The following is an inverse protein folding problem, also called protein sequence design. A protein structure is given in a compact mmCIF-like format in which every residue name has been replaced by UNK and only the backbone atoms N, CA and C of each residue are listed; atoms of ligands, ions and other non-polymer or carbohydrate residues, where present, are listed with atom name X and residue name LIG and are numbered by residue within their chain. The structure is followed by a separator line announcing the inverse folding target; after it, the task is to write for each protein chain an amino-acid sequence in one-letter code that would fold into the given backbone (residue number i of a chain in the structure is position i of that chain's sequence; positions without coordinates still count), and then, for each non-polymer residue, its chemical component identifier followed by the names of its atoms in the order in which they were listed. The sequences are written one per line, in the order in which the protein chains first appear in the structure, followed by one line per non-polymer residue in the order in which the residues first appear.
data_IF_151311903651
#
_entry.id   IF_151311903651
#
_cell.length_a   1.000
_cell.length_b   1.000
_cell.length_c   1.000
_cell.angle_alpha   90.00
_cell.angle_beta   90.00
_cell.angle_gamma   90.00
#
_symmetry.space_group_name_H-M   'P 1'
#
loop_
_entity.id
_entity.type
_entity.pdbx_description
1 polymer ?
#
# COMPACT_ATOMS: atom_id res chain seq x y z
N UNK A 1 -33.74 35.31 23.17
CA UNK A 1 -33.09 35.66 20.99
C UNK A 1 -32.76 34.48 20.97
N UNK A 2 -33.55 33.71 20.22
CA UNK A 2 -32.56 31.95 19.92
C UNK A 2 -33.42 32.17 17.94
N UNK A 3 -32.13 32.33 17.37
CA UNK A 3 -31.87 32.10 15.93
C UNK A 3 -32.69 30.45 15.40
N UNK A 4 -33.29 30.35 15.15
CA UNK A 4 -33.82 29.31 14.25
C UNK A 4 -33.24 28.87 13.48
N UNK A 5 -32.49 28.05 13.33
CA UNK A 5 -31.39 27.38 12.67
C UNK A 5 -32.18 26.53 11.56
N UNK A 6 -31.88 26.94 10.12
CA UNK A 6 -33.05 26.39 9.38
C UNK A 6 -31.96 24.95 8.86
N UNK A 7 -33.03 24.05 8.68
CA UNK A 7 -32.20 22.28 8.32
C UNK A 7 -32.74 22.18 6.67
N UNK A 8 -32.47 23.29 5.83
CA UNK A 8 -32.58 23.57 4.61
C UNK A 8 -31.04 24.21 4.18
N UNK A 9 -30.97 24.71 4.88
CA UNK A 9 -29.65 25.58 3.97
C UNK A 9 -28.17 24.12 4.66
N UNK A 10 -28.36 23.46 5.20
CA UNK A 10 -27.88 22.33 4.98
C UNK A 10 -27.63 21.60 3.99
N UNK A 11 -28.63 21.20 3.85
CA UNK A 11 -29.27 20.32 2.75
C UNK A 11 -28.60 20.61 1.50
N UNK A 12 -29.16 21.95 1.32
CA UNK A 12 -28.48 22.21 -0.14
C UNK A 12 -26.75 22.70 0.02
N UNK A 13 -26.56 22.52 1.00
CA UNK A 13 -24.67 22.86 1.26
C UNK A 13 -24.26 21.54 0.65
N UNK A 14 -25.00 20.19 1.17
CA UNK A 14 -24.79 18.73 1.30
C UNK A 14 -24.74 18.49 -0.14
N UNK A 15 -25.88 19.31 -1.30
CA UNK A 15 -25.78 18.76 -2.45
C UNK A 15 -25.00 19.51 -3.47
N UNK A 16 -24.29 20.91 -2.70
CA UNK A 16 -23.31 21.63 -3.42
C UNK A 16 -21.64 21.01 -3.15
N UNK A 17 -22.03 19.91 -2.45
CA UNK A 17 -20.10 19.52 -2.48
C UNK A 17 -20.27 18.29 -3.66
N UNK A 18 -21.59 18.33 -4.46
CA UNK A 18 -21.61 17.19 -5.54
C UNK A 18 -21.33 18.27 -6.83
N UNK A 19 -20.57 18.52 -6.61
CA UNK A 19 -20.38 19.34 -8.10
C UNK A 19 -19.25 18.25 -9.04
N UNK A 20 -19.49 17.82 -9.90
CA UNK A 20 -18.39 16.86 -9.97
C UNK A 20 -17.33 17.38 -10.52
N UNK A 21 -16.17 16.93 -9.95
CA UNK A 21 -14.82 17.03 -10.58
C UNK A 21 -14.59 17.75 -12.16
N UNK A 22 -14.08 18.60 -12.54
CA UNK A 22 -13.83 18.67 -13.96
C UNK A 22 -13.44 17.19 -14.50
N UNK A 23 -13.85 16.75 -15.70
CA UNK A 23 -13.12 15.24 -16.21
C UNK A 23 -11.41 15.60 -16.46
N UNK A 24 -10.60 16.87 -15.86
CA UNK A 24 -9.70 16.95 -16.01
C UNK A 24 -8.91 16.79 -14.93
N UNK A 25 -9.84 17.67 -13.76
CA UNK A 25 -9.19 17.16 -12.51
C UNK A 25 -9.21 15.94 -12.04
N UNK A 26 -10.39 14.97 -12.09
CA UNK A 26 -10.44 13.54 -12.07
C UNK A 26 -9.23 13.08 -12.86
N UNK A 27 -9.11 13.14 -14.04
CA UNK A 27 -7.95 12.07 -14.62
C UNK A 27 -6.74 12.48 -13.94
N UNK A 28 -6.43 13.58 -13.53
CA UNK A 28 -5.35 13.77 -12.90
C UNK A 28 -4.93 13.60 -11.63
N UNK A 29 -6.07 13.75 -10.81
CA UNK A 29 -6.84 12.78 -8.89
C UNK A 29 -5.93 11.50 -9.43
N UNK A 30 -6.42 10.45 -10.66
CA UNK A 30 -6.53 9.17 -10.43
C UNK A 30 -5.21 9.05 -11.11
N UNK A 31 -4.22 9.62 -11.82
CA UNK A 31 -3.09 9.47 -12.65
C UNK A 31 -2.03 9.62 -11.20
N UNK A 32 -2.08 10.54 -10.13
CA UNK A 32 -1.11 10.47 -8.73
C UNK A 32 -2.01 9.55 -7.98
N UNK A 33 -3.15 9.01 -8.06
CA UNK A 33 -3.41 7.64 -6.98
C UNK A 33 -2.82 6.29 -7.63
N UNK A 34 -2.54 6.03 -9.26
CA UNK A 34 -1.65 5.21 -9.63
C UNK A 34 -0.51 4.80 -9.29
N UNK A 35 0.40 6.53 -9.53
CA UNK A 35 1.52 6.57 -8.81
C UNK A 35 1.83 6.24 -7.78
N UNK A 36 0.76 6.74 -6.86
CA UNK A 36 1.33 6.70 -5.36
C UNK A 36 1.56 4.98 -5.24
N UNK A 37 0.32 4.30 -5.63
CA UNK A 37 0.13 2.63 -5.79
C UNK A 37 1.01 2.22 -5.80
N UNK A 38 1.62 2.15 -7.54
CA UNK A 38 2.90 1.92 -8.21
C UNK A 38 4.32 1.92 -7.37
N UNK A 39 4.33 2.93 -6.55
CA UNK A 39 5.66 3.66 -5.85
C UNK A 39 4.98 2.65 -4.02
N UNK A 40 4.03 2.65 -3.96
CA UNK A 40 4.16 1.71 -2.45
C UNK A 40 3.93 0.82 -2.52
N UNK A 41 3.59 -0.03 -3.65
CA UNK A 41 3.97 -1.40 -4.47
C UNK A 41 5.49 -1.99 -4.32
N UNK A 42 6.23 -0.95 -5.12
CA UNK A 42 7.55 -0.84 -5.33
C UNK A 42 8.31 -1.44 -4.24
N UNK A 43 8.26 -0.48 -2.72
CA UNK A 43 8.52 -0.02 -1.90
C UNK A 43 8.17 -1.60 -1.29
N UNK A 44 6.78 -1.85 -0.32
CA UNK A 44 6.37 -3.13 -0.18
C UNK A 44 7.18 -4.44 -0.87
N UNK A 45 7.43 -4.63 -2.52
CA UNK A 45 8.12 -5.66 -2.75
C UNK A 45 9.84 -5.75 -1.97
N UNK A 46 10.14 -4.38 -2.20
CA UNK A 46 11.72 -4.57 -1.89
C UNK A 46 12.02 -4.96 -0.58
N UNK A 47 11.05 -4.61 0.68
CA UNK A 47 11.06 -4.65 1.80
C UNK A 47 10.90 -5.94 2.27
N UNK A 48 9.99 -6.54 1.53
CA UNK A 48 9.07 -8.17 1.37
C UNK A 48 10.21 -8.70 0.67
N UNK A 49 10.96 -8.96 -0.29
CA UNK A 49 12.68 -9.51 -0.93
C UNK A 49 13.42 -9.34 -0.13
N UNK A 50 13.69 -7.85 0.73
CA UNK A 50 14.81 -7.80 1.96
C UNK A 50 14.62 -8.70 2.77
N UNK A 51 12.84 -8.53 3.79
CA UNK A 51 13.02 -9.64 4.30
C UNK A 51 13.43 -10.95 3.98
N UNK A 52 12.91 -11.62 3.30
CA UNK A 52 12.66 -13.04 2.55
C UNK A 52 14.55 -13.36 2.49
N UNK A 53 15.30 -12.28 2.10
CA UNK A 53 16.36 -12.89 1.76
C UNK A 53 17.54 -12.61 2.92
N UNK A 54 17.06 -11.72 4.00
CA UNK A 54 18.12 -11.93 5.48
C UNK A 54 17.30 -12.44 5.96
N UNK A 55 16.29 -13.49 6.13
CA UNK A 55 15.90 -15.05 6.88
C UNK A 55 16.24 -15.70 6.12
N UNK A 56 16.66 -16.15 4.74
CA UNK A 56 16.96 -17.14 4.53
C UNK A 56 18.71 -17.39 4.55
N UNK A 57 19.25 -16.07 4.97
CA UNK A 57 20.89 -15.86 5.40
C UNK A 57 21.01 -16.42 7.03
N UNK A 58 19.73 -15.79 7.76
CA UNK A 58 19.80 -16.13 8.97
C UNK A 58 19.76 -17.27 9.25
N UNK A 59 18.93 -18.36 8.80
CA UNK A 59 18.39 -19.67 8.35
C UNK A 59 19.76 -20.33 8.10
N UNK A 60 20.74 -20.26 6.78
CA UNK A 60 21.35 -20.64 6.37
C UNK A 60 23.02 -20.87 7.87
N UNK A 61 22.83 -19.44 8.05
CA UNK A 61 24.09 -19.40 9.24
C UNK A 61 23.35 -20.11 10.34
N UNK A 62 22.46 -19.79 10.90
CA UNK A 62 21.90 -20.64 12.24
C UNK A 62 22.00 -22.20 11.46
N UNK A 63 22.16 -23.18 10.71
CA UNK A 63 22.66 -24.02 10.47
C UNK A 63 24.17 -24.15 10.51
N UNK A 64 25.01 -23.30 9.88
CA UNK A 64 26.51 -23.43 9.68
C UNK A 64 26.80 -23.22 11.14
N UNK A 65 26.02 -22.39 12.12
CA UNK A 65 26.71 -22.09 13.17
C UNK A 65 26.85 -23.40 13.74
N UNK A 66 25.33 -23.84 14.17
CA UNK A 66 24.95 -24.96 14.72
C UNK A 66 25.83 -26.14 14.68
N UNK A 67 25.94 -26.73 13.64
CA UNK A 67 26.89 -27.68 13.25
C UNK A 67 28.14 -27.83 13.33
N UNK A 68 28.68 -26.51 13.59
CA UNK A 68 30.67 -26.19 13.74
C UNK A 68 31.55 -26.67 12.78
N UNK A 69 30.42 -26.49 12.25
CA UNK A 69 31.78 -27.16 10.51
C UNK A 69 32.73 -25.79 10.22
N UNK A 70 32.42 -24.76 10.39
CA UNK A 70 33.37 -23.64 10.17
C UNK A 70 34.20 -22.96 11.81
N UNK A 71 33.99 -23.47 12.76
CA UNK A 71 34.30 -23.32 13.72
C UNK A 71 33.37 -22.74 14.82
N UNK A 72 33.98 -22.20 15.98
CA UNK A 72 32.72 -21.69 17.19
C UNK A 72 33.07 -20.13 16.41
N UNK A 73 31.75 -19.20 16.84
CA UNK A 73 31.03 -17.73 16.42
C UNK A 73 31.55 -17.42 17.59
N UNK A 74 32.00 -17.67 18.81
CA UNK A 74 32.30 -16.93 19.66
C UNK A 74 33.63 -16.44 19.43
N UNK A 75 34.05 -15.12 18.94
CA UNK A 75 35.71 -14.74 19.43
C UNK A 75 36.49 -14.90 20.59
N UNK A 76 36.04 -15.39 21.62
CA UNK A 76 36.82 -15.94 22.81
C UNK A 76 36.98 -17.21 22.65
N UNK A 77 35.70 -18.07 21.94
CA UNK A 77 37.06 -19.46 21.92
C UNK A 77 38.18 -20.03 21.10
N UNK A 78 38.43 -21.08 21.44
CA UNK A 78 40.33 -21.63 20.73
C UNK A 78 39.82 -21.56 19.05
N UNK A 79 38.94 -22.14 18.87
CA UNK A 79 39.13 -22.31 17.66
C UNK A 79 38.24 -21.39 16.72
N UNK A 80 38.23 -20.21 17.73
CA UNK A 80 37.76 -18.99 16.81
C UNK A 80 38.40 -18.76 15.23
N UNK A 81 38.26 -18.61 14.08
CA UNK A 81 38.39 -18.39 13.14
C UNK A 81 38.45 -16.75 12.28
N UNK A 82 39.13 -16.21 11.78
CA UNK A 82 38.72 -14.78 11.28
C UNK A 82 37.22 -14.77 10.74
N UNK A 83 37.28 -16.21 9.70
CA UNK A 83 35.81 -16.32 9.19
C UNK A 83 34.78 -16.69 9.77
N UNK A 84 35.11 -17.51 11.13
CA UNK A 84 33.96 -17.93 12.15
C UNK A 84 33.24 -16.49 12.34
N UNK A 85 34.12 -15.75 13.10
CA UNK A 85 33.76 -14.46 13.61
C UNK A 85 32.94 -13.46 12.91
N UNK A 86 33.39 -13.34 11.66
CA UNK A 86 33.20 -12.61 10.65
C UNK A 86 31.53 -13.01 10.38
N UNK A 87 31.17 -14.66 9.74
CA UNK A 87 29.60 -14.84 10.02
C UNK A 87 28.83 -15.06 10.92
N UNK A 88 29.10 -14.67 11.77
CA UNK A 88 28.86 -14.80 13.50
C UNK A 88 28.09 -13.26 13.44
N UNK A 89 28.84 -11.89 12.97
CA UNK A 89 28.52 -10.49 13.24
C UNK A 89 27.45 -10.66 11.90
N UNK A 90 27.79 -11.38 11.03
CA UNK A 90 26.52 -11.14 9.47
C UNK A 90 25.00 -11.73 10.11
N UNK A 91 25.33 -12.98 10.62
CA UNK A 91 24.17 -13.96 11.65
C UNK A 91 23.37 -12.88 12.61
N UNK A 92 24.39 -12.26 13.42
CA UNK A 92 23.57 -11.36 14.55
C UNK A 92 22.62 -10.23 13.23
N UNK A 93 23.31 -9.29 12.31
CA UNK A 93 22.65 -7.79 11.70
C UNK A 93 21.54 -8.78 10.91
N UNK A 94 21.43 -10.21 10.41
CA UNK A 94 19.98 -10.68 9.28
C UNK A 94 19.06 -11.17 10.28
N UNK A 95 19.67 -11.77 11.56
CA UNK A 95 18.60 -11.71 12.42
C UNK A 95 17.86 -10.70 13.87
N UNK A 96 18.89 -9.94 12.81
CA UNK A 96 17.89 -8.37 13.72
C UNK A 96 17.20 -7.91 12.85
N UNK A 97 17.50 -7.72 11.45
CA UNK A 97 17.39 -6.98 10.18
C UNK A 97 15.85 -7.68 9.79
N UNK A 98 15.41 -9.14 10.09
CA UNK A 98 14.68 -9.69 9.45
C UNK A 98 13.29 -9.40 10.75
N UNK A 99 13.42 -9.28 11.99
CA UNK A 99 12.28 -9.16 12.60
C UNK A 99 11.75 -7.32 12.53
N UNK A 100 12.68 -6.66 12.07
CA UNK A 100 12.52 -5.17 11.89
C UNK A 100 12.06 -4.79 10.59
N UNK A 101 12.32 -5.68 9.49
CA UNK A 101 12.31 -5.63 7.87
C UNK A 101 10.35 -5.89 8.28
N UNK A 102 10.20 -7.45 9.09
CA UNK A 102 9.10 -7.68 9.12
C UNK A 102 7.84 -6.89 9.80
N UNK A 103 8.13 -6.68 10.74
CA UNK A 103 7.30 -5.73 11.45
C UNK A 103 7.57 -3.96 10.80
N UNK A 104 8.39 -4.02 10.23
CA UNK A 104 8.04 -2.37 9.16
C UNK A 104 7.29 -3.22 7.70
N UNK A 105 7.06 -4.17 7.46
CA UNK A 105 5.97 -4.59 6.38
C UNK A 105 4.59 -4.78 7.43
N UNK A 106 4.96 -5.35 8.21
CA UNK A 106 3.44 -5.59 8.61
C UNK A 106 2.67 -4.17 9.36
N UNK A 107 3.54 -3.16 10.29
CA UNK A 107 3.02 -1.93 10.66
C UNK A 107 2.67 -0.59 9.24
N UNK A 108 3.38 -0.71 8.72
CA UNK A 108 3.58 0.43 7.51
C UNK A 108 2.85 0.21 6.50
N UNK A 109 3.05 -0.98 5.42
CA UNK A 109 3.30 -1.14 4.22
C UNK A 109 1.79 -1.94 3.84
N UNK A 110 1.68 -2.78 4.93
CA UNK A 110 -0.18 -3.67 4.83
C UNK A 110 -1.17 -2.21 4.46
N UNK A 111 -1.48 -1.80 5.62
CA UNK A 111 -2.31 -0.48 5.93
C UNK A 111 -2.38 0.39 4.67
N UNK A 112 -1.37 1.02 4.01
CA UNK A 112 -1.10 1.72 3.32
C UNK A 112 -1.60 1.36 1.91
N UNK A 113 -1.55 -0.01 1.76
CA UNK A 113 -1.70 -0.29 0.37
C UNK A 113 -3.27 -1.01 0.31
N UNK A 114 -3.56 -1.49 1.54
CA UNK A 114 -5.24 -1.65 1.54
C UNK A 114 -6.17 -0.31 1.32
N UNK A 115 -5.51 0.87 2.10
CA UNK A 115 -6.13 1.89 1.96
C UNK A 115 -6.41 2.50 0.41
N UNK A 116 -5.24 2.42 0.08
CA UNK A 116 -5.05 2.72 -1.40
C UNK A 116 -5.79 2.60 -2.62
N UNK A 117 -5.87 0.98 -2.01
CA UNK A 117 -6.96 -0.17 -3.18
C UNK A 117 -8.06 0.11 -2.92
N UNK A 118 -8.44 0.71 -1.29
CA UNK A 118 -9.94 0.70 -1.34
C UNK A 118 -10.61 2.23 -1.74
N UNK A 119 -9.13 3.39 -1.91
CA UNK A 119 -9.72 4.46 -2.31
C UNK A 119 -9.70 4.56 -4.26
N UNK A 120 -8.92 3.57 -4.83
CA UNK A 120 -9.30 3.60 -6.12
C UNK A 120 -10.23 2.71 -6.51
N UNK A 121 -10.91 1.57 -5.62
CA UNK A 121 -11.85 0.59 -5.92
C UNK A 121 -13.07 1.68 -5.68
N UNK A 122 -13.22 2.79 -4.61
CA UNK A 122 -14.52 3.81 -4.51
C UNK A 122 -14.73 4.62 -5.60
N UNK A 123 -13.39 5.13 -5.70
CA UNK A 123 -13.55 6.07 -6.90
C UNK A 123 -13.39 5.82 -8.11
N UNK A 124 -13.52 4.04 -8.61
CA UNK A 124 -14.08 3.60 -9.78
C UNK A 124 -15.25 3.18 -9.49
N UNK A 125 -15.89 2.83 -8.51
CA UNK A 125 -17.27 2.66 -8.07
C UNK A 125 -18.16 3.82 -8.66
N UNK A 126 -17.75 5.19 -8.28
CA UNK A 126 -18.37 6.33 -8.70
C UNK A 126 -18.18 7.03 -10.16
N UNK A 127 -17.30 6.90 -10.39
CA UNK A 127 -17.46 6.69 -12.10
C UNK A 127 -18.39 6.04 -12.65
N UNK A 128 -18.34 4.36 -12.26
CA UNK A 128 -19.38 3.73 -13.10
C UNK A 128 -20.84 4.22 -13.08
N UNK A 129 -20.86 4.58 -12.13
CA UNK A 129 -22.21 5.09 -11.25
C UNK A 129 -22.35 6.49 -11.66
N UNK A 130 -21.68 7.41 -12.41
CA UNK A 130 -22.08 8.91 -12.99
C UNK A 130 -22.22 8.11 -15.02
N UNK A 131 -21.21 7.16 -15.21
CA UNK A 131 -21.38 6.81 -16.80
C UNK A 131 -22.40 6.02 -16.28
N UNK A 132 -23.50 5.10 -15.77
CA UNK A 132 -24.92 4.79 -15.69
C UNK A 132 -25.48 5.60 -16.11
N UNK A 133 -25.52 6.82 -15.14
CA UNK A 133 -26.52 8.25 -15.26
C UNK A 133 -26.58 8.76 -16.12
N UNK A 134 -25.69 8.82 -17.01
CA UNK A 134 -25.52 9.36 -18.07
C UNK A 134 -25.93 8.40 -19.40
N UNK A 135 -25.67 7.32 -19.39
CA UNK A 135 -26.03 6.48 -20.11
C UNK A 135 -28.22 6.43 -20.25
N UNK A 136 -28.21 6.76 -19.06
CA UNK A 136 -30.09 6.91 -18.17
C UNK A 136 -30.61 7.78 -19.19
N UNK A 137 -29.54 8.65 -18.77
CA UNK A 137 -30.36 10.11 -19.69
C UNK A 137 -30.42 10.27 -20.92
N UNK A 138 -29.52 10.01 -21.77
CA UNK A 138 -29.05 8.86 -22.93
C UNK A 138 -30.19 8.31 -23.62
N UNK A 139 -30.34 7.54 -23.20
CA UNK A 139 -31.44 6.50 -23.25
C UNK A 139 -33.06 7.27 -23.13
N UNK A 140 -33.09 7.63 -21.80
CA UNK A 140 -34.53 8.28 -21.65
C UNK A 140 -34.66 9.72 -22.39
N UNK A 141 -34.44 10.28 -23.03
CA UNK A 141 -34.29 10.99 -24.50
C UNK A 141 -34.54 10.30 -25.67
N UNK A 142 -36.19 10.35 -25.43
CA UNK A 142 -36.79 10.18 -26.72
C UNK A 142 -36.34 10.53 -27.92
N UNK A 143 -35.82 10.24 -28.89
CA UNK A 143 -35.54 10.15 -30.05
C UNK A 143 -36.89 11.22 -30.98
N UNK A 144 -36.51 12.69 -30.54
CA UNK A 144 -37.60 13.63 -31.36
C UNK A 144 -37.23 14.04 -32.51
N UNK A 145 -36.84 12.45 -33.48
CA UNK A 145 -36.86 12.39 -34.82
C UNK A 145 -37.63 11.73 -35.73
N UNK A 146 -38.56 10.99 -35.21
CA UNK A 146 -39.24 10.08 -35.93
C UNK A 146 -41.03 10.66 -36.25
N UNK A 147 -40.82 12.01 -35.96
CA UNK A 147 -42.57 12.48 -36.46
C UNK A 147 -41.88 13.95 -37.83
N UNK A 148 -41.72 12.99 -38.61
CA UNK A 148 -41.80 13.74 -40.27
C UNK A 148 -43.06 12.77 -40.85
#
# INVERSE_FOLDING_TARGET
MSSANKPGHFAMQLLQQDQPFSESQYKEYRMKLEDALTTAQRRERLVGHAAWVSFLIAFVLMFVGGSKVAGDFDPSSRDATIFSVTLGVIYCIAAVTWPLAMASYFSRFRPRVRDLKEQIRDTAILALQCEIADLRKQIGTPRRDDAT
#
